data_IF_218063929099
#
_entry.id   IF_218063929099
#
_cell.length_a   1.000
_cell.length_b   1.000
_cell.length_c   1.000
_cell.angle_alpha   90.00
_cell.angle_beta   90.00
_cell.angle_gamma   90.00
#
_symmetry.space_group_name_H-M   'P 1'
#
loop_
_entity.id
_entity.type
_entity.pdbx_description
1 polymer ?
#
# COMPACT_ATOMS: atom_id res chain seq x y z
N UNK A 1 -62.63 5.19 -16.09
CA UNK A 1 -61.65 6.26 -15.32
C UNK A 1 -60.43 5.61 -14.98
N UNK A 2 -59.43 4.84 -15.46
CA UNK A 2 -57.94 4.74 -14.77
C UNK A 2 -57.19 5.12 -14.67
N UNK A 3 -56.40 5.29 -13.95
CA UNK A 3 -55.58 5.96 -13.21
C UNK A 3 -53.90 5.42 -14.07
N UNK A 4 -53.24 6.94 -14.54
CA UNK A 4 -52.15 6.21 -15.24
C UNK A 4 -50.92 6.10 -14.54
N UNK A 5 -50.58 5.17 -14.83
CA UNK A 5 -48.90 4.89 -14.21
C UNK A 5 -47.93 5.36 -14.34
N UNK A 6 -47.18 6.33 -13.97
CA UNK A 6 -45.90 7.25 -14.27
C UNK A 6 -44.74 5.98 -13.92
N UNK A 7 -44.25 5.72 -15.07
CA UNK A 7 -42.68 4.46 -14.92
C UNK A 7 -41.93 6.14 -14.77
N UNK A 8 -41.27 6.20 -13.58
CA UNK A 8 -40.35 7.36 -13.28
C UNK A 8 -38.88 6.43 -13.51
N UNK A 9 -38.37 7.06 -14.24
CA UNK A 9 -36.97 5.53 -15.23
C UNK A 9 -35.96 6.25 -14.32
N UNK A 10 -35.51 5.29 -13.83
CA UNK A 10 -34.10 5.28 -12.79
C UNK A 10 -33.01 5.90 -13.40
N UNK A 11 -32.61 6.84 -13.87
CA UNK A 11 -31.35 7.52 -14.03
C UNK A 11 -29.75 6.31 -12.97
N UNK A 12 -29.74 5.31 -13.81
CA UNK A 12 -28.23 4.85 -13.47
C UNK A 12 -27.51 6.11 -13.81
N UNK A 13 -26.69 6.42 -12.72
CA UNK A 13 -25.73 6.99 -12.26
C UNK A 13 -24.48 6.04 -12.59
N UNK A 14 -23.86 6.45 -13.82
CA UNK A 14 -22.41 5.64 -14.24
C UNK A 14 -21.49 6.58 -13.53
N UNK A 15 -21.31 5.00 -12.23
CA UNK A 15 -20.04 5.26 -11.62
C UNK A 15 -18.96 5.02 -12.83
N UNK A 16 -17.86 5.92 -13.31
CA UNK A 16 -17.08 6.38 -13.97
C UNK A 16 -15.86 5.47 -12.67
N UNK A 17 -15.47 4.17 -13.50
CA UNK A 17 -14.84 3.59 -13.09
C UNK A 17 -13.25 4.81 -13.24
N UNK A 18 -12.23 4.54 -11.68
CA UNK A 18 -11.05 5.55 -11.90
C UNK A 18 -9.93 5.19 -12.43
N UNK A 19 -9.51 5.89 -13.10
CA UNK A 19 -7.78 5.85 -12.79
C UNK A 19 -7.15 4.70 -13.30
N UNK A 20 -7.02 5.26 -14.15
CA UNK A 20 -5.67 4.71 -15.11
C UNK A 20 -4.68 4.42 -13.98
N UNK A 21 -4.77 2.82 -14.08
CA UNK A 21 -3.53 2.36 -13.63
C UNK A 21 -2.10 2.71 -14.14
N UNK A 22 -1.45 3.79 -12.77
CA UNK A 22 -0.50 4.62 -12.70
C UNK A 22 0.38 2.84 -13.01
N UNK A 23 1.18 3.20 -13.90
CA UNK A 23 2.36 1.96 -14.13
C UNK A 23 3.54 2.29 -12.85
N UNK A 24 3.31 1.53 -12.06
CA UNK A 24 4.40 1.84 -10.86
C UNK A 24 5.86 1.94 -11.00
N UNK A 25 6.85 2.85 -10.94
CA UNK A 25 7.85 2.54 -11.29
C UNK A 25 8.78 1.18 -11.04
N UNK A 26 9.96 0.65 -11.51
CA UNK A 26 10.15 -0.37 -11.33
C UNK A 26 10.96 -0.90 -10.06
N UNK A 27 11.01 -0.01 -8.86
CA UNK A 27 11.67 0.09 -7.81
C UNK A 27 10.05 0.05 -6.64
N UNK A 28 9.00 1.07 -6.58
CA UNK A 28 7.70 0.97 -6.15
C UNK A 28 7.46 -0.14 -6.13
N UNK A 29 6.50 -0.15 -4.93
CA UNK A 29 5.10 -0.75 -4.48
C UNK A 29 4.38 -0.41 -3.73
N UNK A 30 3.36 -1.27 -3.34
CA UNK A 30 2.34 -0.45 -2.53
C UNK A 30 1.70 -0.93 -1.75
N UNK A 31 0.72 -1.16 -1.02
CA UNK A 31 0.04 -2.14 -0.34
C UNK A 31 -0.74 -0.88 0.83
N UNK A 32 -1.49 -2.27 2.49
CA UNK A 32 -2.03 -1.57 3.24
C UNK A 32 -0.63 -1.92 4.30
N UNK A 33 -0.31 -0.97 5.15
CA UNK A 33 0.06 -1.19 6.46
C UNK A 33 -0.70 -1.14 7.61
N UNK A 34 -1.86 -1.09 7.61
CA UNK A 34 -2.59 -0.87 8.99
C UNK A 34 -4.09 -1.24 8.31
N UNK A 35 -4.97 -2.02 8.78
CA UNK A 35 -6.75 -2.04 8.53
C UNK A 35 -7.22 -1.17 9.66
N UNK A 36 -8.47 -0.68 9.56
CA UNK A 36 -9.10 -0.47 10.73
C UNK A 36 -10.06 -1.24 10.93
N UNK A 37 -10.39 -1.46 12.09
CA UNK A 37 -10.95 -2.19 12.87
C UNK A 37 -10.67 -3.55 13.37
N UNK A 38 -9.55 -4.38 12.67
CA UNK A 38 -8.64 -5.61 12.32
C UNK A 38 -7.94 -5.33 14.05
N UNK A 39 -7.80 -6.57 14.88
CA UNK A 39 -7.28 -6.41 15.68
C UNK A 39 -5.69 -7.12 15.46
N UNK A 40 -4.66 -6.86 15.87
CA UNK A 40 -3.19 -7.21 15.53
C UNK A 40 -3.16 -7.74 16.73
N UNK A 41 -1.80 -8.83 16.61
CA UNK A 41 -1.46 -9.68 17.69
C UNK A 41 -0.44 -8.93 18.69
N UNK A 42 -1.47 -8.22 19.22
CA UNK A 42 -1.10 -7.17 20.39
C UNK A 42 -2.21 -6.75 20.96
N UNK A 43 -3.24 -7.11 20.22
CA UNK A 43 -5.07 -6.90 20.78
C UNK A 43 -4.70 -5.67 20.35
N UNK A 44 -4.26 -4.67 19.74
CA UNK A 44 -4.29 -3.49 19.61
C UNK A 44 -5.98 -3.06 17.79
N UNK A 45 -6.34 -2.44 17.71
CA UNK A 45 -7.58 -2.24 16.70
C UNK A 45 -7.37 -0.61 16.64
N UNK A 46 -6.75 -0.43 15.00
CA UNK A 46 -6.39 1.00 14.76
C UNK A 46 -7.73 1.61 14.78
N UNK A 47 -8.28 2.93 14.73
CA UNK A 47 -9.57 2.87 14.40
C UNK A 47 -9.26 4.54 13.49
N UNK A 48 -10.03 4.33 12.14
CA UNK A 48 -10.09 5.59 11.03
C UNK A 48 -9.71 6.76 11.86
N UNK A 49 -9.03 7.87 11.02
CA UNK A 49 -8.58 8.84 11.89
C UNK A 49 -7.34 8.50 12.66
N UNK A 50 -6.90 7.52 12.89
CA UNK A 50 -5.50 7.38 13.90
C UNK A 50 -4.71 8.10 13.54
N UNK A 51 -4.04 8.08 12.14
CA UNK A 51 -3.01 8.42 11.52
C UNK A 51 -3.14 9.52 11.37
N UNK A 52 -4.11 10.23 10.99
CA UNK A 52 -3.98 11.72 10.21
C UNK A 52 -3.95 12.93 10.75
N UNK A 53 -3.65 13.22 11.83
CA UNK A 53 -2.55 14.36 12.69
C UNK A 53 -1.25 13.90 12.66
N UNK A 54 -0.61 12.63 12.47
CA UNK A 54 0.86 12.23 12.71
C UNK A 54 1.14 12.57 10.92
N UNK A 55 0.44 12.23 10.38
CA UNK A 55 0.55 12.38 8.66
C UNK A 55 0.68 13.68 8.43
N UNK A 56 -0.48 14.84 9.28
CA UNK A 56 -0.12 15.98 8.79
C UNK A 56 0.81 16.93 9.23
N UNK A 57 1.20 16.66 10.59
CA UNK A 57 2.08 17.20 11.17
C UNK A 57 4.04 16.44 11.29
N UNK A 58 3.91 15.74 10.47
CA UNK A 58 5.41 14.85 10.18
C UNK A 58 5.75 15.09 8.88
N UNK A 59 4.53 15.06 8.01
CA UNK A 59 5.12 14.89 6.35
C UNK A 59 6.08 13.47 6.05
N UNK A 60 5.67 12.98 4.68
CA UNK A 60 6.03 12.17 4.21
C UNK A 60 7.61 11.48 4.94
N UNK A 61 8.61 12.42 4.12
CA UNK A 61 9.73 12.50 4.76
C UNK A 61 10.40 12.24 6.28
N UNK A 62 9.18 12.19 6.92
CA UNK A 62 9.97 12.04 8.35
C UNK A 62 9.14 10.38 8.66
N UNK A 63 8.67 9.63 7.73
CA UNK A 63 8.37 8.63 8.19
C UNK A 63 9.00 7.65 7.34
N UNK A 64 9.48 6.79 8.20
CA UNK A 64 10.62 6.16 7.55
C UNK A 64 10.38 4.94 7.18
N UNK A 65 10.79 4.39 5.70
CA UNK A 65 10.73 3.03 5.11
C UNK A 65 12.23 2.15 5.88
N UNK A 66 11.37 1.36 6.72
CA UNK A 66 12.42 0.08 7.70
C UNK A 66 12.51 -1.11 6.64
N UNK A 67 13.64 -1.75 7.43
CA UNK A 67 13.70 -3.28 7.09
C UNK A 67 13.60 -3.76 8.31
N UNK A 68 12.55 -4.71 8.66
CA UNK A 68 12.53 -5.63 9.84
C UNK A 68 12.52 -4.67 11.25
N UNK A 69 12.22 -3.16 11.57
CA UNK A 69 11.70 -2.35 12.27
C UNK A 69 12.96 -2.07 12.94
N UNK A 70 14.30 -2.47 11.84
CA UNK A 70 15.39 -2.16 12.17
C UNK A 70 15.99 -0.57 11.61
N UNK A 71 15.94 0.50 12.84
CA UNK A 71 16.48 2.18 12.60
C UNK A 71 17.27 2.05 12.06
N UNK A 72 18.67 0.97 11.78
CA UNK A 72 19.58 1.62 10.86
C UNK A 72 19.89 0.96 9.67
N UNK A 73 18.52 0.29 9.42
CA UNK A 73 17.75 -0.56 8.17
C UNK A 73 16.78 0.76 7.10
N UNK A 74 16.76 1.81 6.73
CA UNK A 74 16.06 2.25 6.04
C UNK A 74 16.42 1.82 4.38
N UNK A 75 15.46 1.84 3.54
CA UNK A 75 15.74 0.78 2.65
C UNK A 75 14.70 1.68 1.39
N UNK A 76 14.11 2.94 1.72
CA UNK A 76 13.49 3.39 0.30
C UNK A 76 12.78 5.06 1.46
N UNK A 77 11.75 5.31 0.34
CA UNK A 77 10.85 6.48 0.46
C UNK A 77 10.02 6.29 0.38
N UNK A 78 8.11 6.84 1.05
CA UNK A 78 7.04 7.09 1.16
C UNK A 78 7.24 8.41 -0.13
N UNK A 79 6.20 7.78 -0.99
CA UNK A 79 5.43 8.58 -2.01
C UNK A 79 3.77 8.96 -1.51
N UNK A 80 3.48 8.21 -1.55
CA UNK A 80 2.02 8.59 -0.01
C UNK A 80 2.04 7.49 0.73
N UNK A 81 1.42 7.88 1.80
CA UNK A 81 0.68 7.50 3.21
C UNK A 81 0.01 8.46 3.01
N UNK A 82 -1.03 7.76 3.21
CA UNK A 82 -3.10 8.04 3.43
C UNK A 82 -4.02 7.28 4.07
N UNK A 83 -4.91 7.55 4.59
CA UNK A 83 -6.01 6.68 4.79
C UNK A 83 -7.00 6.55 4.27
N UNK A 84 -7.95 5.61 4.09
CA UNK A 84 -8.78 5.61 3.24
C UNK A 84 -9.77 4.46 3.74
N UNK A 85 -11.15 3.88 3.31
CA UNK A 85 -12.10 3.21 4.34
C UNK A 85 -12.09 1.75 4.66
N UNK A 86 -10.35 1.44 4.15
CA UNK A 86 -9.64 0.34 4.51
C UNK A 86 -8.75 0.38 5.54
N UNK A 87 -8.10 0.81 5.47
CA UNK A 87 -6.47 1.60 6.24
C UNK A 87 -5.92 2.69 5.64
N UNK A 88 -4.41 2.22 6.36
CA UNK A 88 -3.59 3.05 5.73
C UNK A 88 -2.74 2.64 4.85
N UNK A 89 -3.38 3.06 3.57
CA UNK A 89 -2.30 2.79 2.40
C UNK A 89 -1.08 3.18 2.11
N UNK A 90 -0.54 2.66 1.70
CA UNK A 90 0.79 3.34 1.16
C UNK A 90 1.44 2.74 0.34
N UNK A 91 2.04 3.97 -0.88
CA UNK A 91 3.06 3.34 -1.67
C UNK A 91 4.29 4.34 -1.71
N UNK A 92 5.63 3.23 -2.22
CA UNK A 92 6.94 4.07 -1.59
C UNK A 92 7.59 3.67 -2.76
N UNK A 93 9.18 3.56 -2.88
CA UNK A 93 10.28 3.65 -3.39
C UNK A 93 11.42 2.95 -2.92
N UNK A 94 11.49 1.44 -3.44
CA UNK A 94 12.89 1.12 -2.60
C UNK A 94 14.25 1.62 -3.37
N UNK A 95 15.49 2.33 -2.36
CA UNK A 95 16.40 2.70 -2.92
C UNK A 95 17.53 1.14 -3.46
N UNK A 96 17.57 1.00 -4.69
CA UNK A 96 17.99 -0.20 -5.49
C UNK A 96 19.70 0.09 -5.31
N UNK A 97 19.85 1.23 -5.16
CA UNK A 97 21.59 1.44 -4.98
C UNK A 97 22.03 1.21 -3.91
N UNK A 98 21.59 0.80 -3.03
CA UNK A 98 21.91 0.07 -1.74
C UNK A 98 21.74 -1.28 -1.45
N UNK A 99 22.49 -2.03 -1.17
CA UNK A 99 22.49 -4.02 -1.06
C UNK A 99 21.16 -4.02 -0.55
N UNK A 100 20.84 -3.47 1.23
CA UNK A 100 19.63 -3.99 1.28
C UNK A 100 18.36 -3.70 0.38
N UNK A 101 18.20 -2.65 0.04
CA UNK A 101 17.41 -2.21 -1.16
C UNK A 101 17.15 -2.99 -2.22
N UNK A 102 18.12 -3.58 -2.89
CA UNK A 102 18.44 -5.10 -4.08
C UNK A 102 17.45 -5.77 -3.69
N UNK A 103 18.00 -6.46 -1.95
CA UNK A 103 17.94 -8.11 -1.38
C UNK A 103 16.30 -7.82 -1.47
N UNK A 104 15.59 -6.37 -0.45
CA UNK A 104 14.03 -6.59 -0.49
C UNK A 104 13.31 -6.72 -1.83
N UNK A 105 13.61 -5.88 -2.89
CA UNK A 105 12.88 -6.01 -4.01
C UNK A 105 13.41 -7.48 -4.41
N UNK A 106 14.41 -7.89 -4.82
CA UNK A 106 14.34 -9.37 -4.82
C UNK A 106 13.42 -10.25 -3.90
N UNK A 107 13.33 -10.35 -2.99
CA UNK A 107 12.25 -10.89 -2.03
C UNK A 107 11.02 -10.75 -2.18
N UNK A 108 10.52 -9.32 -2.16
CA UNK A 108 9.31 -8.98 -2.49
C UNK A 108 8.53 -9.52 -4.20
N UNK A 109 9.75 -9.66 -5.22
CA UNK A 109 8.80 -9.52 -6.52
C UNK A 109 9.23 -11.34 -6.63
N UNK A 110 9.95 -12.19 -5.57
CA UNK A 110 9.88 -13.86 -5.66
C UNK A 110 8.45 -13.95 -4.44
N UNK A 111 7.89 -12.67 -3.76
CA UNK A 111 6.85 -13.14 -2.75
C UNK A 111 7.04 -14.26 -1.37
N UNK A 112 8.50 -14.04 -1.08
CA UNK A 112 9.06 -14.61 -0.12
C UNK A 112 9.08 -13.27 1.31
N UNK A 113 9.27 -12.14 0.60
CA UNK A 113 8.78 -11.10 1.91
C UNK A 113 7.35 -10.54 1.26
N UNK A 114 6.48 -10.33 2.22
CA UNK A 114 5.56 -9.27 1.83
C UNK A 114 4.38 -8.31 2.61
N UNK A 115 5.04 -8.54 4.05
CA UNK A 115 4.36 -7.97 5.11
C UNK A 115 4.75 -6.19 5.84
N UNK A 116 3.97 -5.84 5.58
CA UNK A 116 3.96 -4.63 6.02
C UNK A 116 3.76 -4.25 7.76
N UNK A 117 4.42 -3.54 8.05
CA UNK A 117 4.12 -3.21 9.73
C UNK A 117 4.68 -2.06 10.18
N UNK A 118 3.98 -1.68 11.14
CA UNK A 118 3.53 0.02 11.67
C UNK A 118 5.08 0.40 12.82
N UNK A 119 5.93 1.35 13.01
CA UNK A 119 5.77 1.65 14.12
C UNK A 119 5.58 3.01 14.63
N UNK A 120 5.24 3.44 15.81
CA UNK A 120 4.22 4.18 16.08
C UNK A 120 4.38 4.20 17.71
N UNK A 121 4.00 5.34 18.08
CA UNK A 121 4.15 6.26 19.48
C UNK A 121 2.50 6.53 19.72
N UNK A 122 1.90 5.92 20.76
CA UNK A 122 0.40 5.84 20.75
C UNK A 122 0.27 7.13 21.76
N UNK A 123 -0.81 8.01 21.18
CA UNK A 123 -1.05 9.41 21.48
C UNK A 123 -2.61 9.41 22.28
N UNK A 124 -3.38 8.99 22.05
CA UNK A 124 -4.66 8.45 22.57
C UNK A 124 -4.81 7.30 21.69
N UNK A 125 -5.64 6.30 23.04
CA UNK A 125 -6.12 4.97 23.08
C UNK A 125 -7.18 5.06 24.04
N UNK A 126 -8.60 4.29 23.91
CA UNK A 126 -9.24 3.96 25.03
C UNK A 126 -9.72 2.18 24.85
N UNK A 127 -10.13 1.22 26.05
CA UNK A 127 -10.40 0.27 26.16
C UNK A 127 -11.67 -0.07 25.35
N UNK A 128 -11.67 -0.90 24.52
CA UNK A 128 -13.12 -1.53 24.53
C UNK A 128 -13.99 -1.96 25.57
N UNK A 129 -15.18 -2.01 25.84
CA UNK A 129 -15.59 -2.54 27.22
C UNK A 129 -16.17 -3.93 26.82
N UNK A 130 -16.35 -4.54 25.86
CA UNK A 130 -16.95 -5.23 25.42
C UNK A 130 -15.69 -6.17 24.94
N UNK A 131 -15.01 -6.03 24.12
CA UNK A 131 -13.78 -6.59 23.76
C UNK A 131 -12.79 -6.86 24.51
N UNK A 132 -12.63 -5.73 25.34
CA UNK A 132 -11.20 -6.01 25.86
C UNK A 132 -9.90 -5.35 25.15
N UNK A 133 -10.37 -5.26 24.14
CA UNK A 133 -9.19 -4.59 23.32
C UNK A 133 -8.83 -2.90 23.01
N UNK A 134 -7.39 -2.79 23.13
CA UNK A 134 -7.30 -1.06 23.04
C UNK A 134 -6.91 -1.34 21.48
N UNK A 135 -8.41 0.06 21.58
CA UNK A 135 -9.04 0.74 20.26
C UNK A 135 -7.68 2.53 20.08
N UNK A 136 -7.04 2.10 19.48
CA UNK A 136 -5.92 2.85 19.02
C UNK A 136 -6.71 4.65 18.39
N UNK A 137 -6.90 6.06 18.93
CA UNK A 137 -7.69 6.99 18.61
C UNK A 137 -6.56 7.62 17.85
N UNK A 138 -5.73 7.69 18.13
CA UNK A 138 -4.41 8.91 17.67
C UNK A 138 -2.98 8.43 18.08
N UNK A 139 -1.97 8.35 17.16
CA UNK A 139 -0.80 7.42 17.05
C UNK A 139 0.06 8.34 16.40
N UNK A 140 1.41 8.59 16.73
CA UNK A 140 2.67 9.43 16.40
C UNK A 140 3.12 8.31 15.23
N UNK A 141 2.94 7.95 14.14
CA UNK A 141 3.39 7.15 13.06
C UNK A 141 4.98 7.34 12.74
N UNK A 142 6.23 6.93 13.29
CA UNK A 142 7.36 7.30 13.08
C UNK A 142 7.88 6.50 11.97
N UNK A 143 7.29 5.39 11.31
CA UNK A 143 7.81 4.41 10.42
C UNK A 143 7.15 3.47 9.61
N UNK A 144 7.14 3.00 8.61
CA UNK A 144 6.45 1.56 8.16
C UNK A 144 7.47 0.75 7.60
N UNK A 145 7.26 -0.85 8.06
CA UNK A 145 8.64 -1.27 7.92
C UNK A 145 7.89 -2.69 6.61
N UNK A 146 9.12 -2.86 5.57
CA UNK A 146 8.89 -4.59 5.17
C UNK A 146 9.20 -5.44 6.03
N UNK A 147 8.45 -6.45 6.44
CA UNK A 147 8.61 -7.38 7.46
C UNK A 147 8.08 -8.76 6.80
N UNK A 148 8.84 -9.60 7.48
CA UNK A 148 8.51 -11.10 7.54
C UNK A 148 7.11 -11.39 8.02
N UNK A 149 6.98 -11.25 9.01
CA UNK A 149 5.93 -11.25 9.87
C UNK A 149 5.17 -10.25 10.36
N UNK A 150 3.94 -9.75 9.91
CA UNK A 150 3.35 -8.23 10.27
C UNK A 150 2.90 -8.55 11.02
N UNK A 151 2.94 -7.89 12.26
CA UNK A 151 1.79 -8.15 13.36
C UNK A 151 0.12 -8.12 13.45
N UNK A 152 0.01 -7.11 12.48
CA UNK A 152 -1.78 -7.09 11.99
C UNK A 152 -1.12 -8.44 10.87
N UNK A 153 -2.56 -9.35 10.92
CA UNK A 153 -2.51 -10.41 9.68
C UNK A 153 -3.46 -9.53 8.55
N UNK A 154 -3.06 -9.56 7.42
CA UNK A 154 -3.61 -8.85 5.95
C UNK A 154 -3.01 -7.15 5.81
N UNK A 155 -1.71 -7.14 6.82
CA UNK A 155 -1.10 -5.87 6.27
C UNK A 155 -0.16 -6.34 4.99
N UNK A 156 -0.19 -6.05 3.92
CA UNK A 156 0.77 -6.95 2.82
C UNK A 156 0.71 -5.71 1.69
N UNK A 157 2.41 -6.04 1.34
CA UNK A 157 2.46 -5.50 -0.04
C UNK A 157 0.99 -5.84 -1.42
N UNK A 158 0.22 -5.19 -2.08
CA UNK A 158 -0.57 -5.68 -2.95
C UNK A 158 0.18 -5.44 -4.27
N UNK A 159 0.81 -4.56 -4.45
CA UNK A 159 1.47 -4.33 -6.46
C UNK A 159 2.76 -4.08 -5.85
N UNK A 160 3.30 -4.43 -6.84
CA UNK A 160 5.18 -4.35 -7.37
C UNK A 160 5.13 -4.22 -8.73
N UNK A 161 6.21 -2.84 -8.35
CA UNK A 161 6.53 -2.19 -9.82
C UNK A 161 7.73 -3.40 -10.88
N UNK A 162 7.02 -3.97 -12.20
CA UNK A 162 7.95 -4.37 -12.82
C UNK A 162 8.62 -3.83 -13.83
N UNK A 163 9.98 -4.36 -14.07
CA UNK A 163 10.53 -3.76 -15.13
C UNK A 163 9.70 -4.10 -16.44
N UNK A 164 9.90 -2.77 -17.13
CA UNK A 164 8.93 -2.63 -18.46
C UNK A 164 9.97 -3.65 -19.35
N UNK A 165 9.12 -4.58 -19.64
CA UNK A 165 9.70 -5.35 -20.67
C UNK A 165 9.93 -4.81 -21.84
N UNK A 166 11.09 -4.61 -22.20
CA UNK A 166 11.52 -4.22 -23.43
C UNK A 166 11.05 -5.07 -24.69
N UNK A 167 9.97 -5.12 -25.44
CA UNK A 167 9.31 -5.47 -26.33
C UNK A 167 10.45 -5.59 -27.57
N UNK A 168 11.06 -6.70 -27.76
CA UNK A 168 12.08 -7.41 -28.50
C UNK A 168 11.67 -7.60 -29.78
N UNK A 169 11.11 -6.25 -30.18
CA UNK A 169 11.25 -6.05 -31.91
C UNK A 169 11.94 -6.73 -32.88
N UNK A 170 11.82 -8.33 -32.74
CA UNK A 170 13.05 -8.65 -33.73
C UNK A 170 12.16 -8.67 -34.95
N UNK A 171 12.00 -7.39 -35.68
CA UNK A 171 11.89 -7.60 -37.52
C UNK A 171 12.70 -8.62 -37.82
N UNK A 172 12.53 -9.92 -38.13
CA UNK A 172 12.88 -10.74 -39.27
C UNK A 172 13.24 -9.64 -40.35
N UNK A 173 14.44 -9.57 -40.98
CA UNK A 173 14.62 -9.18 -42.27
C UNK A 173 14.26 -10.13 -43.28
N UNK A 174 12.90 -9.41 -44.01
CA UNK A 174 12.65 -9.96 -44.95
C UNK A 174 13.51 -10.67 -45.95
N UNK A 175 13.46 -11.84 -46.61
CA UNK A 175 14.50 -12.31 -47.46
C UNK A 175 14.21 -12.18 -49.43
N UNK A 176 14.70 -11.07 -49.52
CA UNK A 176 14.35 -10.69 -50.94
C UNK A 176 14.93 -12.36 -51.70
N UNK A 177 14.11 -12.65 -52.14
CA UNK A 177 14.05 -13.58 -53.05
C UNK A 177 14.79 -12.72 -54.46
N UNK A 178 15.30 -12.91 -55.33
CA UNK A 178 15.74 -12.28 -56.43
C UNK A 178 15.56 -13.70 -57.35
N UNK A 179 15.15 -14.47 -58.27
CA UNK A 179 14.51 -15.41 -59.17
C UNK A 179 15.83 -14.70 -60.39
N UNK A 180 16.82 -15.55 -60.85
CA UNK A 180 17.01 -15.66 -62.34
C UNK A 180 17.44 -16.60 -62.23
#
# INVERSE_FOLDING_TARGET
>A
MSPHVTHARRRLVRVDAPAVLATLNRNAFEGYASLFGVADGAGDVVAPGAFAKSIGERGLSRIRMLYQHFAHEPIGTWDVIREDSRGLYVRGSLVTEIERGRDVRALLEKGALNGLSIGFKTRRARRDPKTGLRVLLDVELWEISVVTFPLLEGSFVTAIGKAAQLAANTRSPERTGSRQ
#
